data_IF_708674120830
#
_entry.id   IF_708674120830
#
_cell.length_a   1.000
_cell.length_b   1.000
_cell.length_c   1.000
_cell.angle_alpha   90.00
_cell.angle_beta   90.00
_cell.angle_gamma   90.00
#
_symmetry.space_group_name_H-M   'P 1'
#
loop_
_entity.id
_entity.type
_entity.pdbx_description
1 polymer ?
#
# COMPACT_ATOMS: atom_id res chain seq x y z
N UNK A 1 13.00 4.86 2.93
CA UNK A 1 14.10 6.65 2.71
C UNK A 1 13.43 7.21 1.36
N UNK A 2 12.58 7.76 1.40
CA UNK A 2 12.72 8.35 -0.11
C UNK A 2 13.98 9.21 -0.58
N UNK A 3 14.80 9.58 -1.70
CA UNK A 3 15.91 9.82 -2.09
C UNK A 3 15.99 11.07 -1.70
N UNK A 4 17.11 11.36 -1.29
CA UNK A 4 17.40 13.07 -1.00
C UNK A 4 17.45 13.63 -1.92
N UNK A 5 16.60 13.79 -3.03
CA UNK A 5 16.55 14.78 -3.99
C UNK A 5 15.82 15.87 -3.82
N UNK A 6 16.98 16.94 -3.19
CA UNK A 6 16.49 18.82 -2.96
C UNK A 6 15.58 18.82 -1.73
N UNK A 7 14.45 18.48 -1.52
CA UNK A 7 13.54 19.36 -0.47
C UNK A 7 14.18 18.19 0.94
N UNK A 8 14.24 19.09 1.58
CA UNK A 8 14.11 18.90 3.36
C UNK A 8 13.06 18.06 4.07
N UNK A 9 12.08 18.23 3.13
CA UNK A 9 10.84 17.74 3.68
C UNK A 9 9.95 16.45 3.03
N UNK A 10 10.64 15.86 1.93
CA UNK A 10 9.94 14.76 1.62
C UNK A 10 9.94 13.36 1.89
N UNK A 11 11.05 13.01 2.50
CA UNK A 11 11.10 11.64 3.46
C UNK A 11 10.25 11.55 4.48
N UNK A 12 9.57 12.58 5.38
CA UNK A 12 8.44 12.63 6.37
C UNK A 12 6.79 13.00 6.03
N UNK A 13 6.93 13.02 4.74
CA UNK A 13 5.48 13.14 3.92
C UNK A 13 4.76 12.13 4.09
N UNK A 14 5.01 11.18 3.72
CA UNK A 14 4.08 10.01 3.42
C UNK A 14 3.67 9.29 5.01
N UNK A 15 4.51 8.98 6.38
CA UNK A 15 4.53 8.96 7.08
C UNK A 15 4.02 9.53 7.78
N UNK A 16 3.60 11.27 7.49
CA UNK A 16 2.70 12.39 8.26
C UNK A 16 1.49 11.98 7.67
N UNK A 17 1.29 11.85 6.04
CA UNK A 17 -0.26 11.35 5.78
C UNK A 17 -0.73 10.25 6.07
N UNK A 18 -0.26 9.03 6.39
CA UNK A 18 -0.33 7.82 7.33
C UNK A 18 -0.75 7.98 8.63
N UNK A 19 -0.04 9.10 9.38
CA UNK A 19 -0.42 9.12 10.50
C UNK A 19 -2.11 10.07 10.39
N UNK A 20 -1.84 10.69 9.68
CA UNK A 20 -3.20 11.79 9.15
C UNK A 20 -4.55 10.95 9.07
N UNK A 21 -4.29 9.73 8.17
CA UNK A 21 -5.19 8.78 7.93
C UNK A 21 -5.80 7.79 9.27
N UNK A 22 -4.35 7.38 10.18
CA UNK A 22 -4.94 7.14 11.24
C UNK A 22 -5.93 7.29 12.07
N UNK A 23 -5.59 9.02 12.62
CA UNK A 23 -6.56 9.90 13.63
C UNK A 23 -7.69 10.03 13.11
N UNK A 24 -8.48 8.95 11.82
CA UNK A 24 -9.55 9.39 11.15
C UNK A 24 -9.98 7.62 11.62
N UNK A 25 -9.50 6.91 11.93
CA UNK A 25 -9.80 5.23 12.02
C UNK A 25 -10.11 5.15 13.44
N UNK A 26 -11.39 4.90 13.64
CA UNK A 26 -11.96 4.31 15.04
C UNK A 26 -10.91 3.76 16.41
N UNK A 27 -10.91 4.95 17.18
CA UNK A 27 -10.12 3.72 18.29
C UNK A 27 -10.27 2.52 18.79
N UNK A 28 -11.77 1.58 18.51
CA UNK A 28 -11.73 0.43 18.23
C UNK A 28 -11.54 -1.03 17.01
N UNK A 29 -10.76 -0.12 15.88
CA UNK A 29 -10.34 -0.78 15.14
C UNK A 29 -8.82 -1.26 15.20
N UNK A 30 -8.25 -2.49 15.65
CA UNK A 30 -6.93 -2.90 15.59
C UNK A 30 -6.14 -2.70 14.38
N UNK A 31 -5.06 -1.76 14.49
CA UNK A 31 -4.35 -0.97 14.01
C UNK A 31 -3.33 -1.64 13.46
N UNK A 32 -2.92 -2.22 12.25
CA UNK A 32 -1.04 -2.39 12.43
C UNK A 32 -0.30 -1.48 11.59
N UNK A 33 0.81 -0.67 12.19
CA UNK A 33 1.43 0.23 11.23
C UNK A 33 2.78 -0.47 10.86
N UNK A 34 3.16 0.18 9.73
CA UNK A 34 4.55 -0.52 9.27
C UNK A 34 4.79 0.40 8.63
N UNK A 35 6.07 1.03 9.17
CA UNK A 35 6.75 2.03 8.71
C UNK A 35 8.36 1.33 7.89
N UNK A 36 8.64 2.34 6.32
CA UNK A 36 9.74 1.42 5.90
C UNK A 36 11.53 2.12 6.61
N UNK A 37 10.93 2.96 7.54
CA UNK A 37 11.60 3.78 7.40
C UNK A 37 12.61 3.23 9.39
N UNK A 38 11.61 2.48 9.18
CA UNK A 38 12.22 1.34 10.67
C UNK A 38 12.92 0.67 10.65
N UNK A 39 12.82 -0.13 9.17
CA UNK A 39 12.88 -1.66 8.85
C UNK A 39 14.91 -1.41 7.91
N UNK A 40 15.67 -2.36 8.61
CA UNK A 40 17.23 -2.18 8.12
C UNK A 40 16.89 -2.33 6.64
N UNK A 41 18.17 -1.67 5.70
CA UNK A 41 18.33 -1.21 4.64
C UNK A 41 19.15 -2.98 4.05
N UNK A 42 18.79 -4.09 2.75
CA UNK A 42 19.81 -4.69 2.47
C UNK A 42 20.00 -4.39 1.18
N UNK A 43 21.17 -4.50 0.84
CA UNK A 43 21.73 -4.51 -0.85
C UNK A 43 20.90 -5.48 -1.19
N UNK A 44 20.24 -5.49 -2.41
CA UNK A 44 20.00 -6.55 -3.55
C UNK A 44 20.78 -6.30 -5.13
N UNK A 45 21.61 -7.83 -4.72
CA UNK A 45 22.28 -7.71 -6.27
C UNK A 45 21.87 -7.94 -7.19
N UNK A 46 20.90 -8.71 -7.51
CA UNK A 46 19.56 -9.35 -8.05
C UNK A 46 18.83 -8.09 -8.63
N UNK A 47 19.18 -7.06 -8.43
CA UNK A 47 18.25 -6.09 -8.18
C UNK A 47 18.87 -4.92 -8.22
N UNK A 48 18.91 -3.63 -8.96
CA UNK A 48 19.82 -2.67 -8.48
C UNK A 48 18.71 -1.67 -7.75
N UNK A 49 19.30 -1.93 -6.34
CA UNK A 49 18.63 -0.84 -5.33
C UNK A 49 18.59 -1.58 -3.85
N UNK A 50 18.23 -0.81 -3.11
CA UNK A 50 18.08 -1.20 -1.65
C UNK A 50 16.54 -2.17 -1.45
N UNK A 51 16.45 -2.80 -0.52
CA UNK A 51 15.29 -3.72 -0.11
C UNK A 51 15.51 -3.64 1.37
N UNK A 52 13.89 -3.89 1.83
CA UNK A 52 13.48 -4.03 3.07
C UNK A 52 12.97 -5.62 3.39
N UNK A 53 13.48 -6.46 3.40
CA UNK A 53 13.23 -7.75 3.27
C UNK A 53 12.35 -8.42 4.84
N UNK A 54 12.49 -7.30 6.15
CA UNK A 54 11.75 -8.28 7.11
C UNK A 54 10.57 -7.08 7.21
N UNK A 55 10.56 -5.52 6.38
CA UNK A 55 8.94 -5.31 6.12
C UNK A 55 8.31 -5.69 5.30
N UNK A 56 9.08 -6.53 4.18
CA UNK A 56 7.75 -7.78 3.37
C UNK A 56 7.49 -8.70 4.37
N UNK A 57 8.29 -9.49 4.89
CA UNK A 57 7.72 -10.13 5.81
C UNK A 57 6.23 -9.95 6.69
N UNK A 58 6.89 -8.85 7.27
CA UNK A 58 6.00 -8.22 8.39
C UNK A 58 4.45 -8.11 7.85
N UNK A 59 4.45 -7.65 6.46
CA UNK A 59 3.45 -7.42 5.51
C UNK A 59 2.74 -8.34 5.46
N UNK A 60 3.33 -9.84 5.47
CA UNK A 60 3.01 -10.80 4.56
C UNK A 60 2.74 -11.69 6.17
N UNK A 61 2.82 -11.36 6.82
CA UNK A 61 2.51 -12.05 8.37
C UNK A 61 1.01 -11.00 8.92
N UNK A 62 0.78 -9.98 8.38
CA UNK A 62 -0.67 -8.97 8.77
C UNK A 62 -1.47 -9.56 7.60
N UNK A 63 -1.24 -9.62 6.64
CA UNK A 63 -1.82 -10.23 5.37
C UNK A 63 -2.40 -11.60 5.34
N UNK A 64 -1.53 -12.12 5.93
CA UNK A 64 -1.80 -13.94 6.04
C UNK A 64 -2.46 -14.36 7.56
N UNK A 65 -2.37 -13.59 8.58
CA UNK A 65 -3.26 -13.35 10.09
C UNK A 65 -4.58 -13.28 9.67
N UNK A 66 -5.12 -12.32 8.49
CA UNK A 66 -6.41 -11.42 8.35
C UNK A 66 -6.59 -10.30 8.72
N UNK A 67 -6.42 -9.46 7.45
CA UNK A 67 -6.45 -8.01 7.24
C UNK A 67 -7.95 -7.33 6.54
N UNK A 68 -8.69 -6.93 7.54
CA UNK A 68 -9.71 -6.14 6.77
C UNK A 68 -9.34 -5.10 5.32
N UNK A 69 -8.69 -3.94 5.59
CA UNK A 69 -8.31 -3.11 4.78
C UNK A 69 -6.58 -2.80 4.73
N UNK A 70 -6.33 -3.01 4.14
CA UNK A 70 -4.59 -2.60 4.05
C UNK A 70 -4.27 -1.52 2.62
N UNK A 71 -3.98 -0.32 3.80
CA UNK A 71 -3.66 1.04 2.84
C UNK A 71 -2.15 1.10 3.20
N UNK A 72 -1.84 2.29 2.26
CA UNK A 72 -0.40 2.53 1.89
C UNK A 72 -0.04 3.39 0.95
N UNK A 73 0.82 4.71 1.26
CA UNK A 73 0.71 5.73 0.94
C UNK A 73 2.43 5.76 1.00
N UNK A 74 3.08 5.80 -0.63
CA UNK A 74 4.51 6.45 -1.02
C UNK A 74 4.49 6.46 -2.30
N UNK A 75 5.70 5.62 -2.75
CA UNK A 75 6.32 5.99 -3.71
C UNK A 75 5.77 4.17 -4.49
N UNK A 76 5.07 4.30 -6.22
CA UNK A 76 4.68 3.10 -6.21
C UNK A 76 4.86 2.97 -8.03
N UNK A 77 4.96 1.76 -8.70
CA UNK A 77 4.28 1.45 -9.95
C UNK A 77 3.84 0.59 -10.20
N UNK A 78 3.06 0.44 -11.57
CA UNK A 78 2.25 -0.82 -11.80
C UNK A 78 2.94 -2.29 -11.52
N UNK A 79 4.22 -2.55 -11.30
CA UNK A 79 4.92 -3.50 -10.53
C UNK A 79 5.60 -3.82 -9.07
N UNK A 80 5.52 -2.31 -8.29
CA UNK A 80 6.20 -2.84 -6.94
C UNK A 80 5.14 -1.55 -6.20
N UNK A 81 5.42 -1.67 -4.89
CA UNK A 81 5.05 -0.75 -3.99
C UNK A 81 6.72 -0.62 -3.28
N UNK A 82 6.57 1.15 -2.95
CA UNK A 82 8.30 1.39 -2.46
C UNK A 82 8.93 1.38 -3.36
N UNK A 83 10.14 2.66 -3.62
CA UNK A 83 11.07 2.05 -4.19
C UNK A 83 12.35 0.93 -3.23
N UNK A 84 11.92 0.32 -2.66
CA UNK A 84 12.85 -0.77 -1.88
C UNK A 84 12.26 -1.72 -1.35
N UNK A 85 10.99 -2.17 -2.67
CA UNK A 85 10.36 -3.58 -3.28
C UNK A 85 9.85 -3.83 -1.76
N UNK A 86 8.88 -3.03 -1.09
CA UNK A 86 7.87 -3.57 -0.10
C UNK A 86 7.00 -5.15 -0.64
N UNK A 87 6.80 -4.50 -2.04
CA UNK A 87 6.09 -5.59 -2.60
C UNK A 87 6.46 -5.64 -4.41
N UNK A 88 6.59 -6.81 -4.79
CA UNK A 88 7.86 -6.53 -5.99
C UNK A 88 7.03 -7.93 -6.60
N UNK A 89 6.80 -7.33 -8.44
CA UNK A 89 5.98 -8.62 -9.35
C UNK A 89 6.76 -9.31 -9.69
N UNK A 90 8.17 -8.84 -9.83
CA UNK A 90 8.93 -9.72 -10.54
C UNK A 90 9.85 -10.57 -9.56
N UNK A 91 9.47 -10.17 -8.33
CA UNK A 91 9.99 -11.38 -7.19
C UNK A 91 8.75 -12.14 -7.06
N UNK A 92 8.04 -12.45 -7.52
CA UNK A 92 6.29 -13.31 -7.06
C UNK A 92 5.62 -12.96 -6.18
N UNK A 93 5.48 -12.09 -5.61
CA UNK A 93 5.09 -11.47 -4.11
C UNK A 93 3.62 -11.83 -3.82
N UNK A 94 2.93 -12.27 -5.27
CA UNK A 94 1.85 -12.77 -5.39
C UNK A 94 1.55 -14.04 -4.70
N UNK A 95 2.21 -14.56 -5.00
CA UNK A 95 2.27 -16.07 -4.53
C UNK A 95 2.37 -16.71 -2.90
N UNK A 96 3.32 -15.83 -2.60
CA UNK A 96 3.14 -15.12 -1.26
C UNK A 96 2.14 -14.97 -0.36
N UNK A 97 1.29 -13.93 -0.90
CA UNK A 97 0.34 -13.99 0.06
C UNK A 97 -0.70 -14.80 0.18
N UNK A 98 -1.22 -15.51 1.14
CA UNK A 98 -2.35 -16.07 2.02
C UNK A 98 -3.35 -15.69 2.48
N UNK A 99 -4.01 -14.72 2.47
CA UNK A 99 -5.48 -14.88 3.34
C UNK A 99 -6.36 -15.49 3.25
N UNK A 100 -6.46 -16.81 2.18
CA UNK A 100 -7.66 -17.40 2.31
C UNK A 100 -8.60 -16.48 2.23
N UNK A 101 -9.58 -16.88 2.51
CA UNK A 101 -11.08 -16.03 2.78
C UNK A 101 -11.56 -14.67 3.44
N UNK A 102 -10.26 -14.79 3.99
CA UNK A 102 -10.27 -12.93 5.27
C UNK A 102 -9.72 -12.15 3.79
N UNK A 103 -10.01 -12.10 2.51
CA UNK A 103 -10.06 -10.84 1.63
C UNK A 103 -9.91 -9.78 2.21
N UNK A 104 -8.56 -8.96 1.59
CA UNK A 104 -8.81 -7.12 2.53
C UNK A 104 -8.95 -6.38 1.32
N UNK A 105 -9.51 -5.49 1.47
CA UNK A 105 -9.70 -4.08 0.57
C UNK A 105 -8.12 -3.86 0.49
N UNK A 106 -7.96 -3.08 -0.64
CA UNK A 106 -6.71 -2.44 -0.83
C UNK A 106 -6.78 -0.98 -1.07
N UNK A 107 -6.61 -0.24 -0.38
CA UNK A 107 -7.02 1.03 -0.61
C UNK A 107 -5.23 1.38 -1.02
N UNK A 108 -4.24 1.93 -2.14
CA UNK A 108 -3.22 2.66 -2.23
C UNK A 108 -3.41 3.48 -3.07
N UNK A 109 -2.51 4.35 -2.20
CA UNK A 109 -2.10 5.36 -2.60
C UNK A 109 -0.65 5.93 -3.09
N UNK A 110 -0.65 5.50 -4.19
CA UNK A 110 0.40 5.91 -5.50
C UNK A 110 0.59 5.80 -6.54
N UNK A 111 1.86 6.09 -7.02
CA UNK A 111 1.51 6.36 -8.79
C UNK A 111 1.00 4.87 -9.71
N UNK A 112 0.42 5.22 -10.28
CA UNK A 112 -0.10 3.83 -11.26
C UNK A 112 0.07 2.77 -10.93
N UNK A 113 -0.06 2.08 -9.63
CA UNK A 113 -0.19 0.57 -9.21
C UNK A 113 -1.57 0.13 -9.91
N UNK A 114 -2.46 1.15 -9.88
CA UNK A 114 -3.97 0.18 -11.11
C UNK A 114 -3.52 0.43 -12.08
N UNK A 115 -2.84 0.25 -12.90
CA UNK A 115 -2.79 0.71 -14.20
C UNK A 115 -3.40 -0.16 -15.15
N UNK A 116 -4.92 -0.23 -15.31
CA UNK A 116 -5.55 -1.14 -15.62
C UNK A 116 -5.57 -1.42 -17.00
N UNK A 117 -5.74 -0.42 -17.45
CA UNK A 117 -5.68 -0.33 -19.22
C UNK A 117 -4.22 -0.04 -19.97
N UNK A 118 -3.76 -1.46 -19.72
CA UNK A 118 -2.54 -1.40 -19.98
C UNK A 118 -2.26 -2.94 -21.11
N UNK A 119 -2.86 -3.14 -22.23
CA UNK A 119 -3.32 -4.26 -22.60
C UNK A 119 -1.75 -4.59 -22.87
N UNK A 120 -1.16 -4.34 -22.89
CA UNK A 120 0.52 -5.75 -22.59
C UNK A 120 1.21 -5.87 -21.59
N UNK A 121 0.17 -5.30 -20.71
CA UNK A 121 1.29 -6.00 -19.16
C UNK A 121 0.11 -5.32 -18.00
N UNK A 122 0.12 -6.61 -17.10
CA UNK A 122 -1.00 -6.26 -16.24
C UNK A 122 -0.29 -5.76 -14.68
N UNK A 123 -1.16 -5.07 -14.40
CA UNK A 123 -0.39 -4.23 -13.03
C UNK A 123 -0.51 -5.44 -11.69
N UNK A 124 0.48 -5.08 -10.69
CA UNK A 124 -0.16 -5.48 -9.31
C UNK A 124 -1.50 -5.94 -8.66
N UNK A 125 -2.12 -4.62 -9.04
CA UNK A 125 -3.23 -4.16 -8.65
C UNK A 125 -4.29 -5.58 -9.25
N UNK A 126 -4.10 -5.76 -10.42
CA UNK A 126 -4.68 -6.51 -11.43
C UNK A 126 -4.34 -8.47 -10.56
N UNK A 127 -3.39 -8.51 -10.38
CA UNK A 127 -2.85 -9.51 -9.49
C UNK A 127 -3.40 -9.95 -8.33
N UNK A 128 -3.53 -9.05 -7.85
CA UNK A 128 -4.18 -8.92 -6.27
C UNK A 128 -5.37 -9.59 -6.12
N UNK A 129 -6.15 -8.83 -7.11
CA UNK A 129 -7.60 -8.93 -7.92
C UNK A 129 -8.20 -11.00 -8.39
N UNK A 130 -6.96 -11.11 -9.12
CA UNK A 130 -7.46 -12.39 -10.02
C UNK A 130 -6.34 -13.46 -9.07
N UNK A 131 -5.52 -13.19 -8.29
CA UNK A 131 -5.03 -14.28 -7.54
C UNK A 131 -6.47 -15.02 -6.55
N UNK A 132 -6.18 -16.27 -7.32
CA UNK A 132 -7.31 -17.25 -6.97
C UNK A 132 -7.80 -17.27 -5.43
N UNK A 133 -8.72 -16.03 -5.33
CA UNK A 133 -9.32 -15.96 -3.63
C UNK A 133 -8.32 -15.86 -2.55
N UNK A 134 -7.12 -15.57 -2.43
CA UNK A 134 -5.75 -15.11 -1.46
C UNK A 134 -5.45 -13.94 -1.39
N UNK A 135 -6.06 -12.74 -2.27
CA UNK A 135 -5.21 -11.52 -1.80
C UNK A 135 -6.21 -10.29 -1.67
N UNK A 136 -6.85 -10.40 -2.80
CA UNK A 136 -7.67 -8.98 -2.58
C UNK A 136 -9.04 -9.36 -2.42
N UNK A 137 -10.30 -8.98 -2.02
CA UNK A 137 -11.55 -8.79 -2.09
C UNK A 137 -11.75 -7.74 -3.25
N UNK A 138 -11.00 -6.14 -3.25
CA UNK A 138 -11.55 -5.06 -3.78
C UNK A 138 -10.14 -4.21 -3.81
N UNK A 139 -9.23 -3.33 -4.73
CA UNK A 139 -8.44 -2.68 -5.08
C UNK A 139 -9.29 -1.34 -5.37
N UNK A 140 -8.83 -0.23 -4.61
CA UNK A 140 -8.85 0.89 -4.93
C UNK A 140 -7.05 1.43 -4.99
N UNK A 141 -6.95 2.05 -6.35
CA UNK A 141 -5.28 2.61 -6.96
C UNK A 141 -5.81 3.43 -8.13
N UNK A 142 -4.60 4.08 -7.98
CA UNK A 142 -4.51 5.57 -9.28
C UNK A 142 -3.87 4.35 -10.21
N UNK A 143 -4.57 4.85 -11.34
CA UNK A 143 -4.32 4.35 -12.91
C UNK A 143 -2.93 5.26 -13.70
N UNK A 144 -2.65 6.41 -12.57
CA UNK A 144 -1.63 7.57 -13.58
C UNK A 144 -1.21 7.78 -11.88
N UNK A 145 0.47 8.54 -12.99
CA UNK A 145 0.92 9.65 -11.49
C UNK A 145 0.14 10.10 -11.25
N UNK A 146 0.48 10.45 -10.30
CA UNK A 146 0.03 11.65 -8.74
C UNK A 146 0.98 12.28 -8.06
N UNK A 147 0.44 13.50 -7.81
CA UNK A 147 1.07 14.52 -7.00
C UNK A 147 1.14 13.72 -5.31
N UNK A 148 2.18 14.05 -4.76
CA UNK A 148 2.06 13.96 -3.33
C UNK A 148 0.64 14.43 -2.11
N UNK A 149 0.13 15.74 -3.08
CA UNK A 149 -0.75 16.38 -2.51
C UNK A 149 -2.28 15.41 -3.13
N UNK A 150 -2.02 15.29 -3.87
CA UNK A 150 -3.17 14.51 -4.43
C UNK A 150 -3.38 12.87 -4.06
N UNK A 151 -2.38 12.48 -3.31
CA UNK A 151 -2.55 11.31 -3.38
C UNK A 151 -2.80 11.71 -1.58
N UNK A 152 -2.25 11.83 -0.90
CA UNK A 152 -2.84 12.18 0.24
C UNK A 152 -4.44 12.86 0.51
N UNK A 153 -4.86 13.55 -0.41
CA UNK A 153 -6.14 13.87 -0.06
C UNK A 153 -6.95 12.91 -0.89
N UNK A 154 -6.92 12.32 -1.78
CA UNK A 154 -7.56 11.16 -2.13
C UNK A 154 -7.94 9.84 -1.45
N UNK A 155 -6.83 9.65 -0.18
CA UNK A 155 -6.97 8.50 0.62
C UNK A 155 -7.27 8.73 1.55
N UNK A 156 -6.81 10.23 1.93
CA UNK A 156 -8.07 10.55 3.49
C UNK A 156 -9.36 10.97 3.01
N UNK A 157 -9.06 11.42 1.98
CA UNK A 157 -11.41 11.39 1.73
C UNK A 157 -11.92 10.23 1.86
N UNK A 158 -11.26 9.22 1.31
CA UNK A 158 -11.58 7.79 1.44
C UNK A 158 -11.81 7.14 2.89
N UNK A 159 -11.20 7.42 3.70
CA UNK A 159 -10.96 6.67 5.20
C UNK A 159 -11.78 8.27 5.65
N UNK A 160 -12.63 8.85 5.40
CA UNK A 160 -12.95 10.06 6.25
C UNK A 160 -14.58 9.35 5.81
N UNK A 161 -14.66 9.78 4.38
CA UNK A 161 -15.85 8.71 3.50
C UNK A 161 -16.27 7.65 4.69
N UNK A 162 -15.69 6.76 4.97
CA UNK A 162 -15.69 5.32 5.73
C UNK A 162 -15.74 5.06 6.99
N UNK A 163 -15.14 6.39 7.51
CA UNK A 163 -15.21 6.15 8.79
C UNK A 163 -16.18 7.49 10.10
N UNK A 164 -16.52 8.88 9.08
CA UNK A 164 -16.84 9.62 9.79
C UNK A 164 -18.15 9.82 9.03
N UNK A 165 -18.25 9.15 8.00
CA UNK A 165 -19.47 9.38 6.90
C UNK A 165 -20.52 8.11 7.37
N UNK A 166 -19.66 7.07 7.08
CA UNK A 166 -20.84 5.74 7.88
C UNK A 166 -21.21 5.82 9.19
N UNK A 167 -21.03 6.78 10.23
CA UNK A 167 -21.43 6.85 11.72
C UNK A 167 -23.06 7.69 11.45
N UNK A 168 -22.88 8.04 10.93
CA UNK A 168 -24.16 8.97 10.93
C UNK A 168 -25.52 8.70 10.00
N UNK A 169 -25.50 7.38 10.08
CA UNK A 169 -27.35 6.62 9.30
C UNK A 169 -27.37 5.70 10.24
N UNK A 170 -27.09 5.54 11.78
CA UNK A 170 -27.23 4.34 12.47
C UNK A 170 -28.40 4.87 13.67
N UNK A 171 -29.11 6.11 13.17
CA UNK A 171 -30.08 6.94 13.99
C UNK A 171 -31.83 5.94 13.70
#
# INVERSE_FOLDING_TARGET
PEPNHGSINTGKSHTINSEQIYSVIPKSIITNKLYLIEYPETSDESVYGVSKPEATQDLFKYLNNGTAIVTYIGHGSPYQLAQEKLLSYNRGDINKINTGKKLPLWIVGTCSFGYFDDPLSESFAEELIRADMNAAASVIATSRPITVVGNERYTLDIFESVFKNGAVNND
#
